data_IF_134520031672
#
_entry.id   IF_134520031672
#
_cell.length_a   1.000
_cell.length_b   1.000
_cell.length_c   1.000
_cell.angle_alpha   90.00
_cell.angle_beta   90.00
_cell.angle_gamma   90.00
#
_symmetry.space_group_name_H-M   'P 1'
#
loop_
_entity.id
_entity.type
_entity.pdbx_description
1 polymer ?
#
# COMPACT_ATOMS: atom_id res chain seq x y z
N UNK A 1 -12.87 18.65 -12.80
CA UNK A 1 -12.12 18.13 -11.53
C UNK A 1 -11.47 19.21 -10.64
N UNK A 2 -11.65 19.62 -9.41
CA UNK A 2 -11.45 20.60 -8.35
C UNK A 2 -10.30 19.60 -8.36
N UNK A 3 -9.03 20.91 -8.51
CA UNK A 3 -8.14 20.77 -7.78
C UNK A 3 -8.09 21.72 -6.69
N UNK A 4 -7.52 20.90 -5.53
CA UNK A 4 -7.40 21.23 -4.15
C UNK A 4 -5.74 21.14 -4.09
N UNK A 5 -5.38 22.40 -3.74
CA UNK A 5 -3.97 22.84 -3.10
C UNK A 5 -4.09 23.59 -1.89
N UNK A 6 -3.21 23.30 -1.25
CA UNK A 6 -2.81 23.98 0.09
C UNK A 6 -4.10 24.36 0.68
N UNK A 7 -4.65 23.82 0.84
CA UNK A 7 -5.67 23.46 2.12
C UNK A 7 -5.43 22.49 2.80
N UNK A 8 -4.97 23.37 4.08
CA UNK A 8 -4.40 22.11 5.40
C UNK A 8 -5.48 20.65 5.58
N UNK A 9 -7.25 20.79 5.10
CA UNK A 9 -7.57 19.74 5.65
C UNK A 9 -8.98 19.51 5.35
N UNK A 10 -8.77 19.70 3.49
CA UNK A 10 -9.90 19.46 2.81
C UNK A 10 -10.81 18.09 3.06
N UNK A 11 -12.35 18.72 2.90
CA UNK A 11 -12.85 17.14 3.05
C UNK A 11 -13.79 16.95 1.89
N UNK A 12 -13.54 15.96 1.17
CA UNK A 12 -14.34 15.76 -0.07
C UNK A 12 -15.30 14.21 -0.08
N UNK A 13 -15.97 14.39 -0.86
CA UNK A 13 -17.03 13.69 -0.79
C UNK A 13 -17.79 13.04 -2.03
N UNK A 14 -18.05 12.17 -2.71
CA UNK A 14 -18.21 11.62 -4.06
C UNK A 14 -18.12 12.53 -4.99
N UNK A 15 -16.90 13.45 -5.22
CA UNK A 15 -15.88 13.74 -6.15
C UNK A 15 -15.51 12.63 -7.04
N UNK A 16 -15.88 12.50 -8.49
CA UNK A 16 -15.47 11.48 -9.24
C UNK A 16 -13.92 11.49 -9.68
N UNK A 17 -13.12 12.33 -9.94
CA UNK A 17 -11.73 12.29 -9.88
C UNK A 17 -10.80 13.47 -9.01
N UNK A 18 -11.01 13.84 -7.68
CA UNK A 18 -10.69 14.99 -7.23
C UNK A 18 -9.01 14.99 -7.27
N UNK A 19 -8.18 16.33 -7.34
CA UNK A 19 -7.29 16.19 -7.59
C UNK A 19 -6.48 17.17 -6.38
N UNK A 20 -4.95 16.43 -5.49
CA UNK A 20 -5.06 16.89 -4.21
C UNK A 20 -3.44 17.38 -3.94
N UNK A 21 -3.30 18.55 -3.68
CA UNK A 21 -1.71 18.53 -3.93
C UNK A 21 -1.01 19.53 -2.67
N UNK A 22 -0.75 18.85 -2.19
CA UNK A 22 0.33 19.64 -0.52
C UNK A 22 -0.86 19.93 0.01
N UNK A 23 -1.51 18.87 0.53
CA UNK A 23 -2.65 19.40 1.43
C UNK A 23 -2.11 18.04 3.09
N UNK A 24 -1.83 18.81 3.61
CA UNK A 24 -1.38 18.12 4.79
C UNK A 24 -2.42 16.71 5.08
N UNK A 25 -3.76 16.73 5.58
CA UNK A 25 -4.51 16.18 6.08
C UNK A 25 -6.19 15.95 5.09
N UNK A 26 -6.03 15.46 3.89
CA UNK A 26 -7.14 15.36 2.74
C UNK A 26 -7.90 14.19 3.44
N UNK A 27 -9.06 14.46 3.59
CA UNK A 27 -10.31 13.23 4.01
C UNK A 27 -10.86 13.16 2.83
N UNK A 28 -11.33 12.15 2.31
CA UNK A 28 -11.84 11.16 0.76
C UNK A 28 -12.84 10.50 0.73
N UNK A 29 -13.74 10.30 1.13
CA UNK A 29 -14.92 9.41 1.05
C UNK A 29 -15.89 9.01 -0.77
N UNK A 30 -15.79 8.08 -0.73
CA UNK A 30 -16.34 7.34 -1.95
C UNK A 30 -16.11 8.35 -3.49
N UNK A 31 -14.83 8.88 -3.28
CA UNK A 31 -13.74 8.95 -4.81
C UNK A 31 -13.49 8.23 -5.75
N UNK A 32 -14.20 7.47 -6.64
CA UNK A 32 -13.15 7.18 -7.57
C UNK A 32 -12.10 6.75 -7.80
N UNK A 33 -11.51 8.05 -8.46
CA UNK A 33 -10.22 7.96 -8.78
C UNK A 33 -9.40 9.25 -8.14
N UNK A 34 -9.12 9.32 -6.86
CA UNK A 34 -8.57 10.82 -6.42
C UNK A 34 -6.94 10.57 -6.41
N UNK A 35 -6.45 11.42 -6.95
CA UNK A 35 -4.98 11.46 -7.26
C UNK A 35 -4.70 12.41 -6.14
N UNK A 36 -3.07 11.99 -5.43
CA UNK A 36 -2.72 12.48 -4.59
C UNK A 36 -1.19 13.02 -4.61
N UNK A 37 -1.13 14.04 -4.21
CA UNK A 37 0.51 14.51 -4.42
C UNK A 37 1.09 15.60 -2.96
N UNK A 38 2.02 14.61 -2.70
CA UNK A 38 2.35 15.29 -1.56
C UNK A 38 1.65 15.48 0.01
N UNK A 39 0.78 15.24 -0.20
CA UNK A 39 0.16 15.07 1.30
C UNK A 39 0.64 14.09 2.35
N UNK A 40 0.62 14.74 3.85
CA UNK A 40 1.65 13.76 4.46
C UNK A 40 0.60 12.71 5.45
N UNK A 41 -0.55 13.47 5.75
CA UNK A 41 -1.14 11.97 6.18
C UNK A 41 -3.21 12.04 5.50
N UNK A 42 -2.97 11.06 4.10
CA UNK A 42 -4.39 11.72 3.51
C UNK A 42 -5.23 10.01 3.98
N UNK A 43 -6.33 10.55 4.27
CA UNK A 43 -7.37 9.60 4.58
C UNK A 43 -8.10 9.29 3.57
N UNK A 44 -8.73 7.93 2.95
CA UNK A 44 -9.34 7.38 1.64
C UNK A 44 -9.96 6.62 2.35
N UNK A 45 -11.27 6.61 2.30
CA UNK A 45 -12.38 5.70 2.29
C UNK A 45 -13.59 5.44 0.94
N UNK A 46 -13.65 3.83 0.81
CA UNK A 46 -14.32 3.72 -0.46
C UNK A 46 -13.67 4.48 -1.54
N UNK A 47 -12.74 4.30 -1.55
CA UNK A 47 -12.23 5.02 -3.07
C UNK A 47 -11.93 3.46 -4.46
N UNK A 48 -12.07 3.55 -5.30
CA UNK A 48 -11.77 2.54 -6.37
C UNK A 48 -10.00 2.39 -6.37
N UNK A 49 -9.98 3.65 -6.97
CA UNK A 49 -8.70 3.39 -7.55
C UNK A 49 -7.50 4.36 -7.54
N UNK A 50 -7.53 5.15 -5.69
CA UNK A 50 -6.54 5.99 -5.38
C UNK A 50 -4.89 6.06 -5.69
N UNK A 51 -4.53 7.17 -6.08
CA UNK A 51 -3.12 7.34 -6.80
C UNK A 51 -2.48 7.79 -5.55
N UNK A 52 -1.93 8.00 -4.83
CA UNK A 52 -1.27 8.81 -4.02
C UNK A 52 0.33 8.31 -3.85
N UNK A 53 1.01 9.31 -4.05
CA UNK A 53 2.67 9.58 -4.59
C UNK A 53 2.80 10.61 -3.25
N UNK A 54 3.62 10.11 -2.61
CA UNK A 54 5.18 11.01 -1.45
C UNK A 54 4.42 11.51 -0.43
N UNK A 55 3.61 10.77 -0.11
CA UNK A 55 2.16 10.44 1.49
C UNK A 55 2.91 9.80 2.37
N UNK A 56 3.64 10.33 3.68
CA UNK A 56 4.69 9.87 4.79
C UNK A 56 3.46 8.93 4.85
N UNK A 57 1.89 8.87 5.29
CA UNK A 57 1.15 8.32 5.97
C UNK A 57 0.02 7.67 5.66
N UNK A 58 -0.14 7.36 4.31
CA UNK A 58 -1.83 7.63 4.16
C UNK A 58 -2.20 5.61 4.72
N UNK A 59 -3.71 6.82 4.84
CA UNK A 59 -4.49 5.58 5.54
C UNK A 59 -5.62 5.21 4.27
N UNK A 60 -5.80 4.18 3.93
CA UNK A 60 -6.84 3.63 2.80
C UNK A 60 -7.46 2.42 3.35
N UNK A 61 -8.96 2.51 3.35
CA UNK A 61 -9.67 1.89 3.73
C UNK A 61 -10.65 1.67 2.52
N UNK A 62 -11.12 -0.19 2.05
CA UNK A 62 -11.71 -0.62 1.19
C UNK A 62 -12.26 0.03 -0.12
N UNK A 63 -10.69 0.03 -0.67
CA UNK A 63 -9.57 0.27 -2.39
C UNK A 63 -9.45 -0.72 -2.61
N UNK A 64 -10.27 -1.67 -3.96
CA UNK A 64 -10.05 -2.39 -4.91
C UNK A 64 -8.57 -2.24 -5.15
N UNK A 65 -8.02 -1.21 -5.54
CA UNK A 65 -6.98 -1.13 -6.54
C UNK A 65 -5.48 -0.02 -5.98
N UNK A 66 -5.52 0.22 -5.03
CA UNK A 66 -4.80 1.31 -4.30
C UNK A 66 -3.53 1.57 -4.90
N UNK A 67 -3.05 2.33 -5.87
CA UNK A 67 -1.31 2.88 -5.85
C UNK A 67 -0.95 3.89 -5.26
N UNK A 68 0.01 3.23 -4.45
CA UNK A 68 1.07 4.70 -3.52
C UNK A 68 2.25 4.13 -3.99
N UNK A 69 3.27 5.30 -3.87
CA UNK A 69 4.51 5.04 -3.91
C UNK A 69 5.36 6.31 -3.37
N UNK A 70 6.37 5.93 -2.70
CA UNK A 70 7.11 6.87 -1.78
C UNK A 70 6.21 7.10 -0.39
N UNK A 71 5.64 5.86 -0.02
CA UNK A 71 5.38 6.47 1.25
C UNK A 71 5.73 5.56 2.31
N UNK A 72 6.48 6.50 3.34
CA UNK A 72 6.98 5.56 4.28
C UNK A 72 6.39 4.39 4.86
N UNK A 73 5.02 4.82 5.56
CA UNK A 73 4.05 3.38 6.23
C UNK A 73 2.87 3.64 6.15
N UNK A 74 2.17 3.09 4.74
CA UNK A 74 1.25 3.40 4.44
C UNK A 74 0.33 2.02 4.67
N UNK A 75 -0.65 2.54 5.54
CA UNK A 75 -1.88 1.64 6.28
C UNK A 75 -2.74 0.98 5.03
N UNK A 76 -3.03 0.06 4.83
CA UNK A 76 -3.98 -0.36 3.61
C UNK A 76 -4.56 -1.35 4.42
N UNK A 77 -6.28 -1.66 4.33
CA UNK A 77 -7.29 -2.30 5.09
C UNK A 77 -8.15 -2.47 3.32
N UNK A 78 -8.52 -4.14 3.48
CA UNK A 78 -9.66 -4.12 3.00
C UNK A 78 -9.55 -4.00 0.89
N UNK A 79 -8.13 -4.00 0.53
CA UNK A 79 -7.92 -3.88 -0.52
C UNK A 79 -7.26 -5.24 -1.36
N UNK A 80 -8.31 -5.69 -2.22
CA UNK A 80 -7.85 -7.04 -3.52
C UNK A 80 -6.77 -6.41 -3.72
N UNK A 81 -6.23 -5.53 -4.62
CA UNK A 81 -4.93 -5.69 -5.71
C UNK A 81 -4.22 -4.23 -5.12
N UNK A 82 -3.45 -3.97 -3.79
CA UNK A 82 -3.01 -3.32 -3.55
C UNK A 82 -1.56 -3.08 -4.15
N UNK A 83 -0.86 -2.24 -4.94
CA UNK A 83 0.16 -1.87 -5.38
C UNK A 83 1.13 -0.96 -5.05
N UNK A 84 1.87 -0.99 -3.79
CA UNK A 84 3.14 -0.02 -3.08
C UNK A 84 4.29 -0.51 -3.44
N UNK A 85 5.10 0.69 -3.52
CA UNK A 85 6.67 1.01 -4.29
C UNK A 85 7.46 2.26 -3.46
N UNK A 86 8.59 1.76 -2.82
CA UNK A 86 9.41 2.34 -2.09
C UNK A 86 8.83 2.85 -0.77
N UNK A 87 7.91 1.82 0.35
CA UNK A 87 7.38 1.95 1.35
C UNK A 87 8.14 1.13 2.04
N UNK A 88 8.98 1.68 3.57
CA UNK A 88 9.54 1.21 4.08
C UNK A 88 9.07 0.13 4.76
N UNK A 89 7.95 0.41 5.41
CA UNK A 89 6.85 0.24 6.79
C UNK A 89 5.92 -0.47 6.21
N UNK A 90 4.81 -0.98 5.25
CA UNK A 90 3.74 -0.50 4.55
C UNK A 90 3.15 -1.60 5.41
N UNK A 91 2.14 -1.43 6.28
CA UNK A 91 0.83 -2.44 6.94
C UNK A 91 -0.26 -2.73 5.90
N UNK A 92 -0.29 -4.06 5.52
CA UNK A 92 -1.62 -4.13 4.62
C UNK A 92 -1.98 -5.33 5.14
N UNK A 93 -3.70 -5.48 5.24
CA UNK A 93 -4.51 -6.43 6.09
C UNK A 93 -5.86 -6.42 4.84
N UNK A 94 -6.00 -7.65 4.85
CA UNK A 94 -7.34 -8.40 4.18
C UNK A 94 -6.97 -8.23 2.54
N UNK A 95 -5.75 -8.04 1.92
CA UNK A 95 -5.58 -7.99 0.39
C UNK A 95 -4.97 -9.42 0.21
N UNK A 96 -5.98 -9.64 -0.85
CA UNK A 96 -5.76 -11.04 -1.62
C UNK A 96 -4.48 -10.92 -2.44
N UNK A 97 -4.14 -10.39 -3.06
CA UNK A 97 -3.05 -10.24 -3.96
C UNK A 97 -2.46 -8.71 -4.04
N UNK A 98 -1.35 -8.75 -2.75
CA UNK A 98 -0.63 -7.52 -2.41
C UNK A 98 0.81 -7.35 -3.43
N UNK A 99 1.24 -6.43 -4.17
CA UNK A 99 2.46 -5.92 -4.79
C UNK A 99 2.94 -5.39 -3.66
N UNK A 100 4.44 -5.91 -3.81
CA UNK A 100 5.31 -4.78 -2.69
C UNK A 100 6.33 -4.92 -3.16
N UNK A 101 6.84 -3.88 -3.79
CA UNK A 101 8.42 -3.45 -4.44
C UNK A 101 8.94 -1.80 -3.56
N UNK A 102 10.53 -3.00 -3.15
CA UNK A 102 11.25 -1.60 -2.45
C UNK A 102 10.92 -1.67 -1.07
N UNK A 103 10.23 -2.66 -0.47
CA UNK A 103 10.00 -2.27 1.19
C UNK A 103 10.73 -3.33 1.85
N UNK A 104 11.88 -2.44 3.11
CA UNK A 104 12.53 -3.41 4.13
C UNK A 104 11.67 -4.24 4.96
N UNK A 105 10.68 -3.65 5.46
CA UNK A 105 10.00 -4.17 6.46
C UNK A 105 8.35 -4.42 6.31
N UNK A 106 8.07 -4.94 5.35
CA UNK A 106 6.39 -4.96 5.27
C UNK A 106 5.95 -5.94 5.86
N UNK A 107 4.52 -5.33 6.62
CA UNK A 107 3.62 -6.79 7.14
C UNK A 107 2.56 -6.88 6.49
N UNK A 108 2.23 -7.81 6.22
CA UNK A 108 1.08 -8.43 5.50
C UNK A 108 -0.01 -9.18 6.64
N UNK A 109 -1.10 -9.48 6.37
CA UNK A 109 -2.19 -10.16 7.03
C UNK A 109 -3.26 -10.47 6.27
N UNK A 110 -3.76 -11.69 6.22
CA UNK A 110 -4.57 -12.13 5.06
C UNK A 110 -4.24 -12.12 3.65
N UNK A 111 -3.27 -12.41 3.10
CA UNK A 111 -2.94 -12.29 1.86
C UNK A 111 -2.62 -13.57 1.23
N UNK A 112 -3.63 -14.25 0.41
CA UNK A 112 -3.50 -15.32 -0.31
C UNK A 112 -2.19 -15.34 -0.71
N UNK A 113 -1.89 -14.37 -1.85
CA UNK A 113 -1.08 -14.64 -2.77
C UNK A 113 -0.12 -13.17 -2.86
N UNK A 114 0.35 -13.05 -1.95
CA UNK A 114 1.51 -11.65 -1.68
C UNK A 114 3.12 -11.85 -2.80
N UNK A 115 2.96 -10.87 -3.42
CA UNK A 115 4.07 -11.08 -4.18
C UNK A 115 5.10 -9.94 -3.57
N UNK A 116 6.13 -10.23 -3.25
CA UNK A 116 7.30 -9.04 -2.59
C UNK A 116 8.22 -9.02 -2.80
N UNK A 117 9.38 -8.36 -3.82
CA UNK A 117 10.57 -7.93 -3.80
C UNK A 117 11.47 -6.66 -3.72
N UNK A 118 12.20 -7.20 -3.04
CA UNK A 118 12.85 -6.38 -2.10
C UNK A 118 12.85 -6.29 -0.72
N UNK A 119 12.17 -7.14 -0.23
CA UNK A 119 12.43 -6.83 1.36
C UNK A 119 12.99 -8.14 2.07
N UNK A 120 13.53 -7.25 3.05
CA UNK A 120 14.66 -8.21 3.69
C UNK A 120 14.18 -8.85 4.71
N UNK A 121 12.75 -8.04 5.28
CA UNK A 121 12.79 -8.82 7.07
C UNK A 121 10.77 -8.73 6.16
N UNK A 122 10.50 -9.49 5.26
CA UNK A 122 9.04 -9.25 5.22
C UNK A 122 8.22 -10.30 6.84
N UNK A 123 7.14 -9.88 7.11
CA UNK A 123 6.53 -10.63 8.04
C UNK A 123 5.17 -10.92 7.25
N UNK A 124 4.81 -12.31 7.44
CA UNK A 124 3.47 -12.66 6.33
C UNK A 124 2.55 -13.75 7.66
N UNK A 125 1.19 -13.20 7.15
CA UNK A 125 0.50 -13.67 7.91
C UNK A 125 -0.87 -14.46 7.14
N UNK A 126 -1.24 -16.18 7.17
CA UNK A 126 -2.18 -16.03 6.51
C UNK A 126 -2.10 -16.18 4.72
N UNK A 127 -0.68 -16.33 3.92
CA UNK A 127 -0.37 -16.47 3.05
C UNK A 127 -0.34 -17.85 2.52
N UNK A 128 -1.11 -18.91 1.65
CA UNK A 128 -1.01 -20.48 1.37
C UNK A 128 -0.07 -20.27 0.22
N UNK A 129 0.12 -19.28 -0.78
CA UNK A 129 0.92 -18.67 -2.14
C UNK A 129 2.00 -17.70 -1.98
N UNK A 130 2.96 -17.29 -0.91
CA UNK A 130 3.35 -16.41 -1.21
C UNK A 130 5.09 -16.90 -2.17
N UNK A 131 5.04 -15.25 -2.99
CA UNK A 131 6.03 -15.47 -3.85
C UNK A 131 6.85 -14.17 -3.00
N UNK A 132 8.31 -14.56 -2.75
CA UNK A 132 9.29 -13.35 -2.11
C UNK A 132 10.81 -13.50 -2.76
N UNK A 133 11.24 -12.76 -3.69
CA UNK A 133 12.59 -12.07 -4.03
C UNK A 133 12.82 -11.24 -3.31
N UNK A 134 14.62 -11.44 -2.92
CA UNK A 134 15.27 -10.80 -1.87
C UNK A 134 15.20 -10.15 -0.55
N UNK A 135 14.09 -11.51 -0.09
CA UNK A 135 14.47 -11.71 1.86
C UNK A 135 15.38 -13.04 2.19
N UNK A 136 16.60 -12.39 2.47
CA UNK A 136 16.99 -12.97 3.72
C UNK A 136 16.24 -13.50 5.33
N UNK A 137 15.57 -12.82 5.82
CA UNK A 137 14.88 -13.06 6.69
C UNK A 137 13.27 -12.96 6.70
N UNK A 138 12.40 -13.28 6.10
CA UNK A 138 11.22 -13.73 6.13
C UNK A 138 10.53 -14.16 6.97
N UNK A 139 9.59 -14.25 7.60
CA UNK A 139 8.96 -14.70 8.64
C UNK A 139 7.82 -15.16 8.01
N UNK A 140 7.07 -16.20 7.84
CA UNK A 140 5.50 -16.70 7.33
C UNK A 140 4.80 -17.54 7.67
N UNK A 141 3.37 -17.53 8.55
CA UNK A 141 2.83 -17.92 9.67
C UNK A 141 1.83 -18.28 8.90
N UNK A 142 1.29 -20.20 8.59
CA UNK A 142 0.11 -20.33 8.01
C UNK A 142 0.50 -20.75 6.68
N UNK A 143 1.68 -20.88 6.28
CA UNK A 143 1.83 -21.39 4.72
C UNK A 143 1.98 -22.42 4.82
N UNK A 144 1.52 -23.57 4.06
CA UNK A 144 1.73 -24.85 3.36
C UNK A 144 2.71 -25.26 2.69
N UNK A 145 3.22 -23.92 1.74
CA UNK A 145 4.13 -23.78 0.27
C UNK A 145 4.90 -22.50 0.99
N UNK A 146 5.81 -22.47 0.85
CA UNK A 146 6.76 -21.10 0.55
C UNK A 146 7.89 -21.54 -0.46
N UNK A 147 7.99 -20.26 -1.47
CA UNK A 147 9.07 -20.07 -2.54
C UNK A 147 9.55 -18.91 -2.20
N UNK A 148 10.84 -19.29 -1.73
CA UNK A 148 11.71 -17.99 -1.34
C UNK A 148 13.00 -18.59 -2.32
N UNK A 149 13.30 -16.79 -3.33
CA UNK A 149 14.07 -17.16 -4.31
C UNK A 149 15.11 -16.03 -4.19
N UNK A 150 16.45 -17.05 -3.41
CA UNK A 150 17.40 -16.25 -2.58
C UNK A 150 18.55 -15.79 -3.82
N UNK A 151 18.99 -14.44 -4.18
CA UNK A 151 19.70 -14.57 -4.83
C UNK A 151 21.51 -15.31 -4.12
N UNK A 152 22.48 -15.98 -5.21
CA UNK A 152 23.27 -16.45 -4.55
C UNK A 152 23.76 -15.45 -3.96
N UNK A 153 24.35 -15.61 -2.47
CA UNK A 153 25.07 -14.82 -2.11
C UNK A 153 26.72 -15.21 -1.85
N UNK A 154 27.56 -14.46 -3.03
CA UNK A 154 28.91 -14.42 -3.40
C UNK A 154 29.51 -14.43 -1.97
N UNK A 155 29.86 -15.76 -1.88
CA UNK A 155 30.95 -15.50 -0.58
C UNK A 155 32.51 -15.35 -1.09
#
# INVERSE_FOLDING_TARGET
EPLIAGAPEPLIAGAPEPLIAGAPEPLIAGAPEPLIAGAPEPLIAGAPEPLIAGAPEPLIAGAPEPLIAGAPEPLITGAPEPLITGAPEPLITGAPEPLIAGAPEPLIAGAPEPLIAGAPEPLIAGAPEPLIAGAPEPLIAGAPETFNKQEPQNL
#
